data_IF_743836419826
#
_entry.id   IF_743836419826
#
_cell.length_a   1.000
_cell.length_b   1.000
_cell.length_c   1.000
_cell.angle_alpha   90.00
_cell.angle_beta   90.00
_cell.angle_gamma   90.00
#
_symmetry.space_group_name_H-M   'P 1'
#
loop_
_entity.id
_entity.type
_entity.pdbx_description
1 polymer ?
#
# COMPACT_ATOMS: atom_id res chain seq x y z
N UNK A 1 -3.90 -7.74 -21.20
CA UNK A 1 -3.16 -6.53 -21.62
C UNK A 1 -1.66 -6.82 -21.29
N UNK A 2 -1.13 -7.76 -20.15
CA UNK A 2 0.33 -7.96 -20.71
C UNK A 2 0.81 -8.72 -21.10
N UNK A 3 0.46 -9.81 -22.02
CA UNK A 3 0.38 -9.88 -23.47
C UNK A 3 1.01 -9.31 -24.50
N UNK A 4 0.02 -7.93 -24.59
CA UNK A 4 0.26 -6.70 -25.38
C UNK A 4 1.22 -6.56 -25.45
N UNK A 5 2.00 -5.43 -23.79
CA UNK A 5 2.99 -5.19 -23.48
C UNK A 5 4.29 -5.63 -23.75
N UNK A 6 3.87 -7.46 -23.75
CA UNK A 6 5.36 -8.43 -24.04
C UNK A 6 5.64 -8.47 -25.09
N UNK A 7 4.74 -8.28 -26.23
CA UNK A 7 4.80 -8.23 -27.60
C UNK A 7 5.56 -7.15 -27.63
N UNK A 8 4.83 -5.86 -27.53
CA UNK A 8 5.33 -4.62 -28.33
C UNK A 8 6.81 -4.26 -27.34
N UNK A 9 7.24 -4.58 -26.13
CA UNK A 9 8.88 -5.06 -25.75
C UNK A 9 9.32 -5.57 -26.92
N UNK A 10 9.09 -7.03 -27.62
CA UNK A 10 9.79 -7.58 -28.28
C UNK A 10 10.26 -7.08 -29.58
N UNK A 11 8.84 -6.17 -30.29
CA UNK A 11 8.88 -5.66 -31.61
C UNK A 11 9.53 -4.71 -30.92
N UNK A 12 9.87 -4.00 -30.16
CA UNK A 12 10.86 -3.29 -29.52
C UNK A 12 12.37 -3.12 -29.97
N UNK A 13 12.62 -4.54 -29.17
CA UNK A 13 13.93 -5.24 -29.03
C UNK A 13 14.13 -5.65 -30.38
N UNK A 14 13.56 -5.88 -31.71
CA UNK A 14 13.80 -6.62 -33.04
C UNK A 14 14.29 -5.58 -33.66
N UNK A 15 13.02 -4.18 -33.64
CA UNK A 15 13.54 -3.32 -34.60
C UNK A 15 14.78 -2.71 -33.93
N UNK A 16 15.20 -2.30 -32.64
CA UNK A 16 16.80 -1.63 -32.30
C UNK A 16 17.49 -2.58 -32.97
N UNK A 17 17.18 -4.02 -32.79
CA UNK A 17 18.62 -5.28 -33.52
C UNK A 17 18.24 -5.14 -35.12
N UNK A 18 17.46 -4.91 -35.70
CA UNK A 18 17.20 -4.33 -37.06
C UNK A 18 17.78 -3.26 -37.39
N UNK A 19 17.88 -2.16 -36.34
CA UNK A 19 18.39 -0.61 -37.14
C UNK A 19 19.76 -0.88 -36.58
N UNK A 20 20.26 -1.69 -35.83
CA UNK A 20 21.57 -1.38 -35.33
C UNK A 20 22.13 -2.67 -36.40
N UNK A 21 21.81 -3.79 -36.99
CA UNK A 21 22.30 -4.80 -38.42
C UNK A 21 22.08 -3.76 -39.27
N UNK A 22 21.26 -2.73 -39.74
CA UNK A 22 21.30 -1.98 -40.47
C UNK A 22 22.38 -1.00 -40.77
N UNK A 23 22.70 -0.48 -39.75
CA UNK A 23 23.41 0.87 -38.94
C UNK A 23 24.88 -0.20 -39.39
N UNK A 24 24.96 -1.52 -38.80
CA UNK A 24 26.47 -2.22 -39.17
C UNK A 24 26.59 -2.43 -40.90
N UNK A 25 25.61 -2.85 -41.72
CA UNK A 25 26.04 -2.79 -42.53
C UNK A 25 25.94 -2.39 -43.70
N UNK A 26 25.81 -0.35 -43.48
CA UNK A 26 25.65 0.46 -43.99
C UNK A 26 26.88 1.97 -43.55
N UNK A 27 27.28 1.33 -42.11
CA UNK A 27 28.64 1.93 -41.77
C UNK A 27 30.41 0.97 -41.42
N UNK A 28 30.13 -0.12 -42.51
CA UNK A 28 30.77 -0.70 -42.97
C UNK A 28 32.13 -0.31 -43.44
N UNK A 29 32.42 1.16 -44.03
CA UNK A 29 33.29 2.26 -44.73
C UNK A 29 34.24 2.42 -43.95
N UNK A 30 35.30 1.32 -43.85
CA UNK A 30 36.94 1.39 -43.56
C UNK A 30 37.25 2.46 -42.18
N UNK A 31 38.28 1.09 -41.31
CA UNK A 31 39.21 1.82 -40.71
C UNK A 31 38.92 3.03 -40.18
N UNK A 32 38.70 2.74 -38.80
CA UNK A 32 39.03 3.88 -37.64
C UNK A 32 38.72 3.54 -36.11
N UNK A 33 39.65 2.78 -35.20
CA UNK A 33 39.97 2.46 -33.62
C UNK A 33 38.63 1.75 -33.50
N UNK A 34 39.29 0.16 -32.95
CA UNK A 34 38.84 -0.79 -32.06
C UNK A 34 37.82 0.36 -30.65
N UNK A 35 38.44 1.54 -29.81
CA UNK A 35 38.39 2.44 -28.97
C UNK A 35 37.25 2.84 -29.22
N UNK A 36 36.67 3.05 -30.64
CA UNK A 36 35.05 3.25 -30.93
C UNK A 36 34.29 2.84 -30.69
N UNK A 37 34.57 1.27 -30.84
CA UNK A 37 33.49 0.24 -30.93
C UNK A 37 33.25 -0.29 -29.13
N UNK A 38 34.24 0.20 -28.42
CA UNK A 38 34.08 -0.42 -27.28
C UNK A 38 33.70 0.72 -26.00
N UNK A 39 33.51 2.44 -26.60
CA UNK A 39 33.06 3.29 -25.78
C UNK A 39 31.70 3.08 -26.22
N UNK A 40 31.55 3.14 -27.20
CA UNK A 40 29.14 2.75 -27.66
C UNK A 40 28.79 1.75 -27.54
N UNK A 41 29.72 0.32 -27.18
CA UNK A 41 28.94 -0.48 -25.71
C UNK A 41 28.41 0.20 -24.60
N UNK A 42 29.66 0.76 -23.95
CA UNK A 42 29.74 0.88 -22.92
C UNK A 42 28.81 2.18 -22.40
N UNK A 43 28.78 3.13 -23.54
CA UNK A 43 27.49 4.54 -23.55
C UNK A 43 26.01 3.40 -24.09
N UNK A 44 26.15 2.45 -24.66
CA UNK A 44 24.88 1.64 -24.98
C UNK A 44 24.05 1.36 -23.22
N UNK A 45 24.85 0.69 -22.59
CA UNK A 45 24.58 -0.20 -21.61
C UNK A 45 24.42 0.86 -20.28
N UNK A 46 24.69 2.68 -20.56
CA UNK A 46 24.54 3.46 -19.36
C UNK A 46 22.71 4.15 -19.44
N UNK A 47 22.53 3.87 -21.33
CA UNK A 47 21.96 4.40 -21.73
C UNK A 47 20.59 3.55 -21.44
N UNK A 48 20.49 2.25 -21.42
CA UNK A 48 19.75 0.73 -21.04
C UNK A 48 19.35 1.22 -19.70
N UNK A 49 20.92 1.19 -18.92
CA UNK A 49 20.39 1.53 -17.32
C UNK A 49 19.34 2.90 -17.00
N UNK A 50 19.83 3.46 -17.57
CA UNK A 50 18.64 4.93 -17.19
C UNK A 50 17.37 5.00 -17.88
N UNK A 51 17.03 4.09 -18.82
CA UNK A 51 15.50 3.64 -19.05
C UNK A 51 15.05 3.17 -18.17
N UNK A 52 15.95 2.05 -17.73
CA UNK A 52 15.23 0.81 -16.73
C UNK A 52 14.77 1.61 -15.57
N UNK A 53 15.82 2.57 -15.31
CA UNK A 53 16.06 3.16 -13.73
C UNK A 53 14.68 4.65 -13.87
N UNK A 54 14.32 4.77 -15.00
CA UNK A 54 13.66 6.12 -15.47
C UNK A 54 11.96 5.08 -15.24
N UNK A 55 11.90 4.17 -15.69
CA UNK A 55 10.28 3.28 -15.99
C UNK A 55 10.33 2.75 -14.54
N UNK A 56 10.88 2.57 -13.70
CA UNK A 56 10.88 2.09 -12.56
C UNK A 56 11.07 2.76 -11.28
N UNK A 57 11.48 3.99 -11.48
CA UNK A 57 11.13 5.38 -10.20
C UNK A 57 9.76 6.17 -11.12
N UNK A 58 9.36 6.21 -11.59
CA UNK A 58 8.22 6.10 -12.61
C UNK A 58 7.08 5.75 -11.69
N UNK A 59 7.38 3.87 -12.11
CA UNK A 59 6.03 2.72 -11.47
C UNK A 59 6.21 3.32 -10.03
N UNK A 60 7.48 3.15 -9.69
CA UNK A 60 7.21 3.51 -7.88
C UNK A 60 6.60 4.76 -7.31
N UNK A 61 6.78 5.43 -8.11
CA UNK A 61 5.56 6.98 -8.09
C UNK A 61 4.82 6.73 -7.97
N UNK A 62 4.20 5.95 -8.95
CA UNK A 62 2.56 5.72 -9.31
C UNK A 62 1.77 4.82 -8.57
N UNK A 63 2.81 3.74 -7.66
CA UNK A 63 2.26 2.59 -6.45
C UNK A 63 2.24 3.12 -5.45
N UNK A 64 3.22 4.41 -4.89
CA UNK A 64 3.14 5.37 -3.46
C UNK A 64 2.49 5.85 -3.57
N UNK A 65 1.49 6.23 -4.73
CA UNK A 65 0.32 7.88 -4.72
C UNK A 65 -0.89 6.42 -4.82
N UNK A 66 -1.14 5.75 -5.19
CA UNK A 66 -1.94 4.66 -4.77
C UNK A 66 -2.30 4.19 -3.63
N UNK A 67 -1.21 3.62 -2.85
CA UNK A 67 -1.17 3.17 -1.66
C UNK A 67 -1.62 4.25 -0.81
N UNK A 68 -1.31 5.76 -0.85
CA UNK A 68 -1.70 7.03 -0.32
C UNK A 68 -3.14 7.24 -0.43
N UNK A 69 -3.52 7.09 -1.69
CA UNK A 69 -5.28 7.52 -1.77
C UNK A 69 -6.14 6.11 -1.23
N UNK A 70 -5.15 4.79 -0.94
CA UNK A 70 -5.82 3.98 -0.68
C UNK A 70 -6.00 3.83 1.14
N UNK A 71 -4.92 4.75 1.63
CA UNK A 71 -4.79 5.10 3.26
C UNK A 71 -5.67 6.13 3.71
N UNK A 72 -5.88 6.92 2.91
CA UNK A 72 -6.61 8.23 3.08
C UNK A 72 -7.80 7.77 2.43
N UNK A 73 -8.47 7.25 1.71
CA UNK A 73 -9.90 6.55 1.99
C UNK A 73 -10.27 5.59 3.16
N UNK A 74 -8.84 4.85 3.34
CA UNK A 74 -9.55 4.17 5.01
C UNK A 74 -9.63 5.36 5.80
N UNK A 75 -8.59 6.31 6.13
CA UNK A 75 -9.02 7.34 7.54
C UNK A 75 -10.40 7.91 6.98
N UNK A 76 -10.60 8.60 5.89
CA UNK A 76 -11.99 9.22 5.80
C UNK A 76 -12.78 8.30 5.93
N UNK A 77 -12.95 7.40 5.57
CA UNK A 77 -14.25 5.77 6.07
C UNK A 77 -14.21 5.91 7.22
N UNK A 78 -13.16 5.16 8.11
CA UNK A 78 -13.12 5.23 9.33
C UNK A 78 -13.37 6.48 10.69
N UNK A 79 -13.07 7.35 10.13
CA UNK A 79 -13.78 8.72 10.88
C UNK A 79 -14.95 8.67 10.68
N UNK A 80 -15.76 8.18 10.17
CA UNK A 80 -17.45 8.20 10.30
C UNK A 80 -17.55 7.36 11.00
N UNK A 81 -16.85 5.98 11.05
CA UNK A 81 -16.65 5.08 11.74
C UNK A 81 -16.60 5.35 13.12
N UNK A 82 -15.93 6.12 13.98
CA UNK A 82 -15.38 6.51 14.58
C UNK A 82 -16.98 7.35 15.51
N UNK A 83 -16.98 8.35 14.25
CA UNK A 83 -18.17 8.78 15.28
C UNK A 83 -19.55 8.38 15.46
N UNK A 84 -19.85 7.25 14.45
CA UNK A 84 -20.96 6.56 14.60
C UNK A 84 -20.71 5.56 15.62
N UNK A 85 -19.86 4.97 16.04
CA UNK A 85 -19.37 3.76 17.15
C UNK A 85 -19.52 4.83 18.50
N UNK A 86 -18.84 6.26 18.58
CA UNK A 86 -19.32 7.25 19.47
C UNK A 86 -20.82 7.45 20.14
N UNK A 87 -21.03 7.94 18.84
CA UNK A 87 -22.56 8.39 19.18
C UNK A 87 -23.56 6.52 20.02
N UNK A 88 -23.58 5.55 19.20
CA UNK A 88 -23.46 4.51 20.04
C UNK A 88 -23.12 4.08 20.94
N UNK A 89 -22.04 4.62 21.64
CA UNK A 89 -21.63 4.76 23.33
C UNK A 89 -22.26 5.41 23.93
N UNK A 90 -22.42 6.64 23.53
CA UNK A 90 -23.58 7.57 24.04
C UNK A 90 -24.94 7.04 24.34
N UNK A 91 -25.63 7.11 23.71
CA UNK A 91 -26.70 6.38 23.56
C UNK A 91 -26.97 5.13 24.80
N UNK A 92 -26.07 4.15 24.60
CA UNK A 92 -25.88 3.01 25.42
C UNK A 92 -25.95 4.04 27.05
N UNK A 93 -25.01 4.30 26.97
CA UNK A 93 -24.46 5.07 28.39
C UNK A 93 -26.05 5.96 28.99
N UNK A 94 -26.79 6.71 28.31
CA UNK A 94 -27.59 7.47 28.15
C UNK A 94 -29.21 6.65 28.91
N UNK A 95 -29.27 5.68 28.26
CA UNK A 95 -29.81 4.10 28.43
C UNK A 95 -29.63 3.49 29.96
N UNK A 96 -28.30 3.48 30.44
CA UNK A 96 -27.27 2.85 31.87
C UNK A 96 -27.99 4.14 32.47
N UNK A 97 -27.63 5.30 32.80
CA UNK A 97 -27.62 6.56 33.52
C UNK A 97 -29.00 7.17 33.59
N UNK A 98 -30.01 7.40 32.63
CA UNK A 98 -31.55 7.63 32.73
C UNK A 98 -32.71 6.97 32.88
N UNK A 99 -32.54 5.64 33.30
CA UNK A 99 -33.43 4.44 33.70
C UNK A 99 -33.65 4.70 34.32
N UNK A 100 -35.13 4.92 34.69
CA UNK A 100 -36.02 4.68 35.80
C UNK A 100 -36.96 3.37 35.87
N UNK A 101 -36.44 2.49 35.72
CA UNK A 101 -36.67 0.78 36.08
C UNK A 101 -36.81 0.89 37.29
N UNK A 102 -37.32 0.18 38.29
CA UNK A 102 -37.62 -0.31 39.41
C UNK A 102 -37.09 -1.77 39.63
N UNK A 103 -37.15 -2.45 38.46
CA UNK A 103 -36.37 -3.87 38.65
C UNK A 103 -34.97 -3.72 38.61
N UNK A 104 -34.11 -4.27 39.11
CA UNK A 104 -32.51 -4.50 39.02
C UNK A 104 -31.72 -3.77 37.92
N UNK A 105 -30.54 -3.24 38.57
CA UNK A 105 -30.06 -2.27 37.88
C UNK A 105 -28.72 -2.69 37.53
N UNK A 106 -29.00 -4.47 37.14
CA UNK A 106 -27.81 -5.33 35.86
C UNK A 106 -27.75 -5.06 34.51
N UNK A 107 -28.80 -4.51 34.49
CA UNK A 107 -29.21 -4.25 33.14
C UNK A 107 -28.55 -2.69 32.63
N UNK A 108 -28.50 -1.66 33.50
CA UNK A 108 -28.55 -0.41 33.86
C UNK A 108 -26.67 -0.60 34.00
N UNK A 109 -25.96 -1.44 34.46
CA UNK A 109 -24.66 -1.28 35.02
C UNK A 109 -23.79 -2.38 33.70
N UNK A 110 -24.53 -3.20 32.92
CA UNK A 110 -24.49 -3.74 31.61
C UNK A 110 -24.21 -2.87 30.43
N UNK A 111 -25.10 -1.76 30.30
CA UNK A 111 -25.24 -0.65 29.44
C UNK A 111 -23.86 0.03 29.45
N UNK A 112 -23.68 0.47 30.98
CA UNK A 112 -23.21 1.63 31.58
C UNK A 112 -21.59 0.76 30.97
N UNK A 113 -21.34 -0.51 31.14
CA UNK A 113 -19.94 -1.19 31.17
C UNK A 113 -19.74 -1.39 29.25
N UNK A 114 -20.87 -1.78 28.65
CA UNK A 114 -20.54 -1.66 27.57
C UNK A 114 -20.33 -0.09 26.79
N UNK A 115 -21.19 1.29 27.35
CA UNK A 115 -20.93 2.13 26.88
C UNK A 115 -19.58 2.69 27.08
N UNK A 116 -18.52 2.27 28.39
CA UNK A 116 -17.23 2.48 28.42
C UNK A 116 -16.26 2.10 27.61
N UNK A 117 -16.51 0.55 27.46
CA UNK A 117 -15.96 0.02 26.51
C UNK A 117 -15.63 0.33 25.25
N UNK A 118 -17.33 0.56 24.37
CA UNK A 118 -17.34 1.00 23.61
C UNK A 118 -16.44 2.53 22.80
N UNK A 119 -16.68 3.46 23.83
CA UNK A 119 -16.08 4.36 23.67
C UNK A 119 -14.47 4.42 23.55
N UNK A 120 -13.87 3.18 24.49
CA UNK A 120 -12.46 3.40 24.59
C UNK A 120 -12.46 2.70 23.00
N UNK A 121 -12.59 1.76 22.64
CA UNK A 121 -12.59 1.03 20.92
C UNK A 121 -12.83 2.17 20.19
N UNK A 122 -13.61 3.34 20.07
CA UNK A 122 -13.15 4.35 19.34
C UNK A 122 -12.55 5.21 19.25
N UNK A 123 -11.90 5.54 20.71
CA UNK A 123 -10.70 6.13 20.95
C UNK A 123 -9.18 5.59 20.39
N UNK A 124 -9.21 3.86 20.51
CA UNK A 124 -8.12 3.39 19.72
C UNK A 124 -8.27 3.38 17.89
N UNK A 125 -9.62 3.34 17.87
CA UNK A 125 -9.11 3.78 16.36
C UNK A 125 -9.19 5.21 16.07
N UNK A 126 -9.37 5.79 16.99
CA UNK A 126 -9.37 7.30 15.93
C UNK A 126 -7.65 7.24 16.38
N UNK A 127 -6.81 6.81 17.19
CA UNK A 127 -5.51 6.28 17.34
C UNK A 127 -4.94 5.69 15.95
N UNK A 128 -5.29 4.75 15.80
CA UNK A 128 -4.48 4.47 14.69
C UNK A 128 -4.81 4.61 13.48
N UNK A 129 -6.25 5.60 12.90
CA UNK A 129 -6.08 6.64 11.84
C UNK A 129 -5.34 7.73 11.79
N UNK A 130 -4.95 8.30 13.12
CA UNK A 130 -3.63 9.24 12.93
C UNK A 130 -2.64 8.56 13.00
N UNK A 131 -1.76 7.49 12.95
CA UNK A 131 -1.44 6.87 12.83
C UNK A 131 -1.03 6.11 11.14
N UNK A 132 -1.94 5.88 11.21
CA UNK A 132 -1.84 5.70 9.05
C UNK A 132 -1.74 7.18 8.44
N UNK A 133 -2.09 8.14 9.00
CA UNK A 133 -1.68 9.60 8.51
C UNK A 133 -0.49 9.75 8.57
N UNK A 134 -0.15 10.24 9.90
CA UNK A 134 1.37 10.73 9.92
C UNK A 134 2.33 9.31 9.41
N UNK A 135 2.44 8.01 9.96
CA UNK A 135 3.55 7.25 9.65
C UNK A 135 3.78 6.75 8.51
N UNK A 136 2.30 6.93 7.41
CA UNK A 136 2.26 6.27 6.45
C UNK A 136 1.94 7.30 5.08
N UNK A 137 0.72 7.93 5.37
CA UNK A 137 0.26 8.85 4.09
C UNK A 137 1.34 10.22 4.00
N UNK A 138 1.74 10.29 5.09
CA UNK A 138 2.71 12.16 5.08
C UNK A 138 3.89 11.19 4.29
N UNK A 139 4.82 10.62 5.27
CA UNK A 139 5.75 10.47 4.28
C UNK A 139 6.07 9.58 3.05
N UNK A 140 4.80 8.79 2.62
CA UNK A 140 4.84 8.50 1.04
C UNK A 140 4.39 9.72 0.35
N UNK A 141 3.30 10.29 0.62
CA UNK A 141 3.17 11.46 -0.17
C UNK A 141 4.29 12.80 -0.25
N UNK A 142 5.10 13.10 0.71
CA UNK A 142 6.24 13.97 0.68
C UNK A 142 7.74 13.43 -0.23
N UNK A 143 7.30 11.71 -0.55
CA UNK A 143 8.30 10.83 -1.64
C UNK A 143 7.70 11.65 -2.75
N UNK A 144 6.29 11.30 -3.26
CA UNK A 144 5.52 11.46 -4.35
C UNK A 144 5.90 12.70 -5.14
N UNK A 145 6.03 13.89 -4.10
CA UNK A 145 6.15 15.35 -4.50
C UNK A 145 7.48 15.41 -4.27
N UNK A 146 8.64 14.86 -3.76
CA UNK A 146 9.71 15.14 -3.30
C UNK A 146 10.49 15.92 -4.53
N UNK A 147 11.19 16.87 -4.14
CA UNK A 147 12.46 17.64 -5.09
C UNK A 147 13.39 16.47 -5.62
N UNK A 148 13.98 15.28 -4.80
CA UNK A 148 14.95 14.39 -5.35
C UNK A 148 14.19 13.64 -6.57
N UNK A 149 13.01 13.72 -6.44
CA UNK A 149 12.65 12.83 -7.66
C UNK A 149 12.57 13.91 -8.65
N UNK A 150 12.03 14.62 -8.92
CA UNK A 150 11.90 15.76 -10.01
C UNK A 150 13.23 16.01 -10.63
N UNK A 151 14.15 16.39 -9.54
CA UNK A 151 15.46 16.79 -9.66
C UNK A 151 16.24 15.47 -10.43
N UNK A 152 16.24 14.88 -10.10
CA UNK A 152 16.93 13.45 -10.82
C UNK A 152 16.45 13.13 -12.20
N UNK A 153 14.98 13.28 -12.65
CA UNK A 153 13.91 13.04 -13.83
C UNK A 153 14.61 14.46 -14.77
N UNK A 154 14.80 15.63 -14.11
CA UNK A 154 15.32 17.01 -14.84
C UNK A 154 16.74 16.31 -15.72
N UNK A 155 17.90 15.89 -14.40
CA UNK A 155 18.97 14.95 -15.29
C UNK A 155 19.30 14.31 -16.19
N UNK A 156 17.97 13.20 -16.18
CA UNK A 156 17.70 12.52 -16.91
C UNK A 156 17.02 12.83 -18.58
N UNK A 157 16.52 13.67 -18.49
CA UNK A 157 15.91 15.13 -19.42
C UNK A 157 17.24 15.48 -20.05
N UNK A 158 18.38 16.57 -19.66
CA UNK A 158 19.35 16.75 -19.81
C UNK A 158 20.49 15.89 -20.51
N UNK A 159 20.53 15.03 -20.20
CA UNK A 159 21.34 14.03 -20.18
C UNK A 159 20.45 13.16 -22.18
N UNK A 160 19.23 12.73 -21.87
CA UNK A 160 18.33 12.65 -23.38
C UNK A 160 18.96 13.88 -24.50
N UNK A 161 18.12 15.06 -24.23
CA UNK A 161 18.90 16.53 -25.19
C UNK A 161 20.37 16.01 -25.42
N UNK A 162 21.35 16.00 -24.80
CA UNK A 162 22.87 16.54 -25.03
C UNK A 162 23.26 14.73 -25.91
N UNK A 163 22.03 13.48 -25.23
CA UNK A 163 22.10 12.25 -26.51
C UNK A 163 22.37 12.93 -27.98
N UNK A 164 21.02 13.59 -28.16
CA UNK A 164 20.26 13.62 -29.49
C UNK A 164 20.76 14.60 -30.09
N UNK A 165 22.13 15.60 -29.33
CA UNK A 165 22.86 16.54 -29.92
C UNK A 165 24.22 15.87 -30.42
N UNK A 166 25.00 14.85 -29.49
CA UNK A 166 25.73 14.19 -30.09
C UNK A 166 25.69 12.85 -31.17
N UNK A 167 24.93 12.46 -31.81
CA UNK A 167 24.06 12.14 -32.49
C UNK A 167 23.90 13.24 -33.94
N UNK A 168 23.58 14.07 -33.20
CA UNK A 168 23.34 14.97 -35.12
C UNK A 168 24.58 15.09 -34.80
N UNK A 169 25.38 15.54 -34.26
CA UNK A 169 27.07 15.86 -34.39
C UNK A 169 27.89 14.33 -34.94
N UNK A 170 27.81 13.47 -34.83
CA UNK A 170 28.02 12.85 -34.95
C UNK A 170 27.51 12.15 -37.05
N UNK A 171 26.72 12.64 -37.04
CA UNK A 171 26.03 12.05 -38.54
C UNK A 171 26.60 13.67 -39.52
N UNK A 172 27.09 14.57 -38.27
CA UNK A 172 27.48 15.88 -39.51
C UNK A 172 29.01 15.60 -39.74
N UNK A 173 30.10 14.99 -38.59
CA UNK A 173 31.37 14.39 -38.75
C UNK A 173 31.04 13.56 -40.21
N UNK A 174 30.26 12.08 -40.28
CA UNK A 174 30.21 10.74 -41.09
C UNK A 174 30.03 11.88 -42.81
N UNK A 175 29.26 13.00 -42.28
CA UNK A 175 29.06 13.55 -44.20
C UNK A 175 30.22 14.59 -44.46
N UNK A 176 31.08 15.28 -43.70
CA UNK A 176 31.95 15.75 -43.90
C UNK A 176 33.49 14.75 -43.95
N UNK A 177 33.26 13.55 -43.33
CA UNK A 177 34.52 12.52 -44.23
C UNK A 177 34.32 12.50 -45.50
N UNK A 178 33.07 12.18 -45.91
CA UNK A 178 32.53 11.92 -47.01
C UNK A 178 32.62 12.85 -47.73
N UNK A 179 33.20 14.04 -47.91
CA UNK A 179 33.05 15.19 -48.59
C UNK A 179 34.52 15.12 -48.36
N UNK A 180 35.71 14.91 -47.53
CA UNK A 180 37.01 14.92 -47.50
C UNK A 180 37.65 13.83 -48.15
N UNK A 181 36.82 12.46 -48.16
CA UNK A 181 37.35 11.16 -49.28
C UNK A 181 37.17 11.52 -50.61
N UNK A 182 35.98 12.21 -51.00
CA UNK A 182 35.54 12.88 -52.51
C UNK A 182 36.57 14.18 -53.44
N UNK A 183 37.02 14.88 -51.88
CA UNK A 183 38.22 16.09 -52.23
C UNK A 183 39.18 15.91 -51.73
N UNK A 184 40.39 14.83 -52.05
CA UNK A 184 41.45 14.83 -51.34
C UNK A 184 42.15 15.79 -51.48
N UNK A 185 42.59 16.92 -50.61
CA UNK A 185 44.08 18.36 -50.66
C UNK A 185 43.39 19.50 -50.51
N UNK A 186 41.81 19.12 -50.38
CA UNK A 186 41.46 20.61 -49.99
C UNK A 186 41.58 20.93 -47.95
N UNK A 187 42.26 21.68 -47.87
CA UNK A 187 42.71 22.26 -46.28
C UNK A 187 42.00 22.77 -45.36
N UNK A 188 40.84 23.11 -46.23
CA UNK A 188 39.25 24.05 -45.99
C UNK A 188 38.70 23.54 -45.04
N UNK A 189 38.24 22.08 -45.89
CA UNK A 189 37.31 21.10 -45.86
C UNK A 189 37.31 20.01 -44.84
N UNK A 190 39.09 19.99 -44.45
CA UNK A 190 40.23 19.21 -43.40
C UNK A 190 40.06 19.88 -42.62
N UNK A 191 39.93 20.88 -42.70
CA UNK A 191 40.35 21.47 -40.85
C UNK A 191 38.71 21.89 -40.31
N UNK A 192 37.38 21.76 -41.25
CA UNK A 192 36.07 21.48 -40.65
C UNK A 192 35.90 20.38 -40.72
N UNK A 193 36.57 19.32 -40.63
CA UNK A 193 36.37 18.15 -40.02
C UNK A 193 36.63 17.93 -39.16
N UNK A 194 37.95 18.67 -38.63
CA UNK A 194 38.55 18.74 -37.46
C UNK A 194 38.22 19.16 -36.48
N UNK A 195 37.46 20.07 -36.60
CA UNK A 195 36.30 21.26 -35.58
C UNK A 195 35.26 20.34 -35.61
N UNK A 196 34.98 19.42 -36.37
CA UNK A 196 33.18 19.06 -36.00
C UNK A 196 33.97 17.62 -35.26
N UNK A 197 35.25 16.73 -35.49
CA UNK A 197 35.36 15.83 -34.38
C UNK A 197 35.70 16.15 -33.17
N UNK A 198 36.27 17.59 -32.99
CA UNK A 198 36.81 18.13 -31.84
C UNK A 198 35.35 18.64 -31.14
N UNK A 199 34.29 18.77 -31.83
CA UNK A 199 32.95 19.19 -30.71
C UNK A 199 32.05 18.13 -30.58
N UNK A 200 32.25 16.90 -31.02
CA UNK A 200 31.88 15.58 -31.37
C UNK A 200 32.46 15.09 -29.65
N UNK A 201 33.86 14.98 -29.68
CA UNK A 201 34.74 15.05 -28.68
C UNK A 201 34.16 14.97 -27.68
N UNK A 202 33.90 16.68 -27.34
CA UNK A 202 33.13 17.22 -26.01
C UNK A 202 31.57 16.94 -25.72
N UNK A 203 30.92 16.94 -26.54
CA UNK A 203 29.59 16.71 -26.50
C UNK A 203 29.77 15.08 -25.96
N UNK A 204 30.59 13.70 -26.66
CA UNK A 204 30.53 12.55 -26.06
C UNK A 204 31.12 12.68 -24.15
N UNK A 205 32.28 13.69 -24.31
CA UNK A 205 32.66 13.41 -22.55
C UNK A 205 31.60 13.98 -21.75
N UNK A 206 30.52 15.15 -21.85
CA UNK A 206 30.05 15.58 -21.57
C UNK A 206 28.57 15.00 -21.37
N UNK A 207 28.34 14.12 -22.50
CA UNK A 207 27.69 12.91 -22.05
C UNK A 207 27.15 12.31 -21.37
N UNK A 208 28.63 11.47 -21.07
CA UNK A 208 29.16 10.54 -20.33
C UNK A 208 28.84 11.10 -18.55
N UNK A 209 29.22 12.22 -18.65
CA UNK A 209 29.57 12.29 -17.60
C UNK A 209 28.39 12.75 -16.92
N UNK A 210 27.40 13.84 -17.62
CA UNK A 210 25.75 13.40 -17.13
C UNK A 210 24.98 12.45 -17.13
N UNK A 211 25.53 11.47 -17.67
CA UNK A 211 24.60 10.29 -18.16
C UNK A 211 24.81 9.34 -16.62
N UNK A 212 26.06 9.81 -15.88
CA UNK A 212 26.56 9.08 -14.57
C UNK A 212 25.83 9.78 -13.88
N UNK A 213 26.11 11.14 -13.65
CA UNK A 213 24.98 11.89 -12.58
C UNK A 213 23.39 11.60 -13.08
N UNK A 214 23.21 11.45 -13.83
CA UNK A 214 21.65 11.02 -14.22
C UNK A 214 21.32 9.91 -13.55
N UNK A 215 22.07 8.59 -13.58
CA UNK A 215 22.31 7.14 -12.96
C UNK A 215 22.83 6.55 -11.94
N UNK A 216 22.83 8.16 -11.26
CA UNK A 216 23.59 7.79 -10.04
C UNK A 216 22.24 8.75 -9.34
N UNK A 217 21.68 9.83 -9.59
CA UNK A 217 20.88 9.88 -9.08
C UNK A 217 19.43 9.40 -9.03
N UNK A 218 19.21 8.44 -10.11
CA UNK A 218 17.51 7.94 -10.33
C UNK A 218 18.11 6.80 -9.66
N UNK A 219 19.08 5.77 -9.36
CA UNK A 219 19.32 5.09 -8.77
C UNK A 219 19.41 5.00 -7.30
N UNK A 220 19.72 5.93 -6.70
CA UNK A 220 19.47 6.34 -5.22
C UNK A 220 17.95 6.88 -5.20
N UNK A 221 17.57 7.73 -5.69
CA UNK A 221 15.71 7.63 -5.76
C UNK A 221 14.84 6.31 -6.02
N UNK A 222 15.46 5.43 -6.31
CA UNK A 222 14.78 3.99 -6.61
C UNK A 222 15.01 3.29 -5.38
N UNK A 223 16.17 3.45 -4.73
CA UNK A 223 16.76 2.24 -3.34
C UNK A 223 15.98 3.32 -2.48
N UNK A 224 15.64 4.46 -2.55
CA UNK A 224 14.75 5.57 -1.57
C UNK A 224 13.36 5.22 -1.54
N UNK A 225 12.69 4.94 -2.80
CA UNK A 225 11.55 4.76 -2.93
C UNK A 225 11.22 3.27 -2.36
N UNK A 226 11.91 2.83 -2.78
CA UNK A 226 11.70 1.35 -2.16
C UNK A 226 11.94 0.71 -0.48
N UNK A 227 13.13 1.16 -0.12
CA UNK A 227 13.31 1.55 1.24
C UNK A 227 12.13 2.32 1.88
N UNK A 228 11.75 3.50 1.80
CA UNK A 228 10.61 4.34 2.42
C UNK A 228 9.40 3.31 2.39
N UNK A 229 8.59 2.90 1.27
CA UNK A 229 7.66 2.15 0.98
C UNK A 229 7.63 0.97 1.68
N UNK A 230 8.83 0.23 1.63
CA UNK A 230 9.04 -0.97 2.77
C UNK A 230 8.58 -0.33 4.30
N UNK A 231 9.38 0.92 4.69
CA UNK A 231 8.95 1.03 6.28
C UNK A 231 7.61 1.16 6.88
N UNK A 232 6.99 1.89 5.66
CA UNK A 232 5.65 2.71 5.49
C UNK A 232 5.02 1.58 5.83
N UNK A 233 5.00 0.26 4.53
CA UNK A 233 4.03 -0.57 4.62
C UNK A 233 4.35 -1.72 5.84
N UNK A 234 5.43 -1.61 6.95
CA UNK A 234 5.43 -2.32 8.34
C UNK A 234 4.88 -1.41 9.64
N UNK A 235 5.30 -0.11 9.21
CA UNK A 235 4.38 0.54 9.72
C UNK A 235 2.98 0.61 9.79
N UNK A 236 2.78 0.06 9.22
CA UNK A 236 0.93 0.53 8.68
C UNK A 236 0.63 -0.75 9.52
N UNK A 237 1.14 -2.18 9.33
CA UNK A 237 1.08 -3.08 10.12
C UNK A 237 1.02 -3.29 11.60
N UNK A 238 2.10 -2.54 12.28
CA UNK A 238 2.19 -2.51 13.32
C UNK A 238 1.47 -1.83 14.29
N UNK A 239 0.52 -0.59 13.12
CA UNK A 239 -0.19 -0.14 13.66
C UNK A 239 -1.34 -0.62 13.55
N UNK A 240 -1.66 -1.38 12.76
CA UNK A 240 -2.82 -2.33 12.79
C UNK A 240 -2.60 -3.23 14.36
N UNK A 241 -1.96 -3.84 13.87
CA UNK A 241 -1.49 -4.96 15.10
C UNK A 241 -1.95 -4.67 16.58
N UNK A 242 -1.13 -3.06 16.86
CA UNK A 242 -1.01 -2.51 18.15
C UNK A 242 -2.80 -2.35 18.37
N UNK A 243 -3.53 -1.42 17.23
CA UNK A 243 -4.71 -1.51 17.79
C UNK A 243 -5.78 -2.84 18.23
N UNK A 244 -5.77 -3.35 17.21
CA UNK A 244 -6.44 -5.18 17.53
C UNK A 244 -5.91 -5.82 18.58
N UNK A 245 -5.08 -5.96 18.86
CA UNK A 245 -4.38 -6.13 20.32
C UNK A 245 -4.94 -5.38 21.85
N UNK A 246 -5.02 -4.31 21.57
CA UNK A 246 -5.73 -3.30 22.36
C UNK A 246 -7.56 -3.87 22.46
N UNK A 247 -8.16 -3.25 20.95
CA UNK A 247 -9.13 -3.84 21.06
C UNK A 247 -9.40 -4.98 21.86
N UNK A 248 -9.08 -5.93 21.34
CA UNK A 248 -9.34 -7.98 22.30
C UNK A 248 -9.36 -7.27 23.46
N UNK A 249 -8.30 -6.85 24.38
CA UNK A 249 -8.57 -7.15 25.68
C UNK A 249 -9.54 -6.15 26.18
N UNK A 250 -9.97 -5.09 25.52
CA UNK A 250 -11.34 -4.14 25.88
C UNK A 250 -12.16 -5.41 26.00
N UNK A 251 -12.44 -6.08 24.85
CA UNK A 251 -13.19 -6.76 24.79
C UNK A 251 -13.54 -8.04 25.86
N UNK A 252 -12.41 -8.70 26.30
CA UNK A 252 -12.30 -9.89 27.31
C UNK A 252 -12.58 -8.96 28.38
N UNK A 253 -12.14 -7.88 29.00
CA UNK A 253 -12.51 -7.39 29.84
C UNK A 253 -14.31 -6.93 30.58
N UNK A 254 -14.70 -6.56 28.96
CA UNK A 254 -16.03 -6.11 28.72
C UNK A 254 -16.58 -7.36 28.97
N UNK A 255 -16.27 -8.97 27.99
CA UNK A 255 -17.19 -10.10 28.08
C UNK A 255 -17.04 -10.19 29.69
N UNK A 256 -15.81 -10.47 30.77
CA UNK A 256 -15.93 -11.02 32.02
C UNK A 256 -17.16 -9.50 32.58
N UNK A 257 -17.31 -8.34 32.45
CA UNK A 257 -17.99 -7.50 33.44
C UNK A 257 -19.66 -8.13 33.08
N UNK A 258 -20.01 -8.49 31.52
CA UNK A 258 -20.84 -8.77 31.24
C UNK A 258 -21.65 -9.93 31.94
N UNK A 259 -20.47 -11.37 31.81
CA UNK A 259 -20.98 -12.41 32.27
C UNK A 259 -20.99 -12.45 34.14
N UNK A 260 -20.74 -11.83 34.48
CA UNK A 260 -20.57 -10.65 36.11
C UNK A 260 -22.13 -10.80 36.36
N UNK A 261 -22.42 -9.87 35.44
CA UNK A 261 -24.10 -9.06 35.76
C UNK A 261 -25.30 -9.96 34.67
N UNK A 262 -24.42 -10.99 34.11
CA UNK A 262 -25.19 -12.15 33.80
C UNK A 262 -25.75 -13.20 34.60
N UNK A 263 -24.60 -13.45 35.53
CA UNK A 263 -24.44 -14.32 36.73
C UNK A 263 -25.60 -13.29 37.73
N UNK A 264 -25.71 -12.70 37.77
CA UNK A 264 -26.70 -11.72 39.00
C UNK A 264 -27.87 -11.80 38.64
N UNK A 265 -28.11 -12.34 37.69
CA UNK A 265 -30.15 -12.40 37.25
C UNK A 265 -30.17 -13.55 37.38
N UNK A 266 -28.93 -15.00 37.09
CA UNK A 266 -29.47 -16.24 36.95
C UNK A 266 -29.36 -16.64 38.76
N UNK A 267 -28.81 -15.68 39.71
CA UNK A 267 -28.87 -16.23 40.76
C UNK A 267 -29.99 -16.26 41.41
N UNK A 268 -30.62 -17.48 42.43
CA UNK A 268 -31.52 -17.38 42.68
C UNK A 268 -31.83 -16.83 43.77
N UNK A 269 -33.13 -16.00 44.40
CA UNK A 269 -33.45 -15.07 45.46
C UNK A 269 -33.10 -15.71 46.48
N UNK A 270 -32.11 -15.27 47.35
CA UNK A 270 -31.78 -15.69 48.71
C UNK A 270 -33.12 -15.71 49.57
N UNK A 271 -33.32 -16.59 50.11
CA UNK A 271 -34.65 -16.85 51.37
C UNK A 271 -34.22 -15.65 52.25
N UNK A 272 -34.95 -14.77 52.29
CA UNK A 272 -34.95 -13.79 53.34
C UNK A 272 -35.95 -14.45 54.57
N UNK A 273 -34.93 -14.87 55.44
CA UNK A 273 -35.31 -15.10 57.06
C UNK A 273 -35.83 -14.01 57.45
N UNK A 274 -37.05 -14.06 57.49
CA UNK A 274 -37.60 -13.39 58.74
C UNK A 274 -39.19 -13.26 58.74
N UNK A 275 -39.73 -13.48 60.05
CA UNK A 275 -41.24 -13.69 60.25
C UNK A 275 -42.11 -14.47 59.70
N UNK A 276 -41.93 -15.45 60.38
CA UNK A 276 -43.65 -16.37 60.91
C UNK A 276 -44.52 -15.79 60.17
N UNK A 277 -45.82 -16.54 59.77
CA UNK A 277 -47.15 -16.26 59.62
C UNK A 277 -47.54 -17.93 59.77
N UNK A 278 -48.53 -18.06 60.24
CA UNK A 278 -49.06 -19.41 60.49
C UNK A 278 -49.87 -19.66 59.25
N UNK A 279 -50.42 -21.04 58.86
CA UNK A 279 -50.83 -21.23 57.38
C UNK A 279 -52.50 -21.28 57.93
N UNK A 280 -53.12 -20.17 56.96
CA UNK A 280 -54.78 -20.64 57.07
C UNK A 280 -55.36 -22.23 56.90
N UNK A 281 -56.25 -22.43 57.48
CA UNK A 281 -56.94 -23.77 57.63
C UNK A 281 -57.23 -24.43 56.12
N UNK A 282 -57.55 -25.42 56.09
CA UNK A 282 -58.11 -26.26 54.59
C UNK A 282 -59.21 -26.36 54.52
N UNK A 283 -59.96 -25.75 53.62
CA UNK A 283 -61.09 -25.87 52.96
C UNK A 283 -61.42 -26.57 51.60
N UNK A 284 -62.55 -27.24 51.64
CA UNK A 284 -62.74 -28.67 50.64
C UNK A 284 -62.83 -27.84 49.07
N UNK A 285 -62.98 -28.76 48.05
CA UNK A 285 -63.35 -28.21 46.59
C UNK A 285 -64.84 -27.92 46.77
N UNK A 286 -65.18 -26.96 46.32
CA UNK A 286 -66.97 -26.92 45.28
C UNK A 286 -67.10 -26.07 44.16
N UNK A 287 -67.04 -26.76 42.85
CA UNK A 287 -67.18 -26.51 41.39
C UNK A 287 -67.91 -24.99 41.26
N UNK A 288 -67.66 -23.98 40.27
CA UNK A 288 -68.77 -23.14 39.94
C UNK A 288 -68.08 -22.04 38.96
N UNK A 289 -68.33 -22.75 37.55
CA UNK A 289 -67.90 -22.07 36.29
C UNK A 289 -68.30 -20.44 35.92
N UNK A 290 -67.80 -19.93 35.20
CA UNK A 290 -67.57 -19.39 34.15
C UNK A 290 -66.57 -17.70 33.91
N UNK A 291 -65.44 -18.57 32.62
CA UNK A 291 -64.97 -17.61 31.19
C UNK A 291 -64.52 -16.48 31.62
N UNK A 292 -63.47 -16.07 31.29
CA UNK A 292 -62.94 -15.65 30.29
C UNK A 292 -61.55 -15.77 29.56
N UNK A 293 -61.74 -16.25 28.06
CA UNK A 293 -60.61 -16.54 27.14
C UNK A 293 -60.33 -15.11 26.52
N UNK A 294 -58.77 -14.62 26.73
CA UNK A 294 -58.42 -13.61 25.45
C UNK A 294 -56.76 -14.32 25.35
N UNK A 295 -56.86 -14.62 24.01
CA UNK A 295 -55.41 -14.94 23.38
C UNK A 295 -53.99 -14.64 23.72
N UNK A 296 -53.45 -15.94 23.68
CA UNK A 296 -52.24 -16.03 23.54
C UNK A 296 -52.03 -15.83 22.31
N UNK A 297 -50.66 -15.22 20.92
CA UNK A 297 -50.55 -15.53 19.79
C UNK A 297 -50.25 -14.16 19.22
N UNK A 298 -49.06 -13.29 19.25
CA UNK A 298 -48.89 -12.14 17.93
C UNK A 298 -47.75 -10.84 18.37
N UNK A 299 -46.37 -11.76 18.41
CA UNK A 299 -45.48 -10.97 17.80
C UNK A 299 -44.00 -11.82 18.09
N UNK A 300 -43.37 -13.03 17.56
CA UNK A 300 -42.81 -13.44 17.79
C UNK A 300 -41.21 -13.07 16.28
N UNK A 301 -41.89 -12.27 15.46
CA UNK A 301 -41.25 -11.77 14.06
C UNK A 301 -40.34 -10.88 14.63
N UNK A 302 -40.37 -10.03 15.60
CA UNK A 302 -39.20 -9.01 15.79
C UNK A 302 -37.69 -8.98 16.99
N UNK A 303 -37.99 -10.50 17.48
CA UNK A 303 -36.75 -10.97 18.00
C UNK A 303 -35.66 -11.71 17.14
N UNK A 304 -36.63 -11.83 15.85
CA UNK A 304 -35.17 -13.12 15.21
C UNK A 304 -34.39 -11.97 14.65
N UNK A 305 -34.85 -11.06 14.15
CA UNK A 305 -33.67 -9.87 13.81
C UNK A 305 -32.85 -9.40 14.62
N UNK A 306 -33.08 -9.17 15.60
CA UNK A 306 -32.24 -8.55 16.73
C UNK A 306 -31.19 -9.58 16.92
N UNK A 307 -31.35 -11.04 17.23
CA UNK A 307 -30.25 -12.40 17.13
C UNK A 307 -30.26 -12.10 16.00
N UNK A 308 -30.56 -12.20 15.28
CA UNK A 308 -29.54 -12.40 13.49
C UNK A 308 -28.51 -11.22 13.56
N UNK A 309 -28.60 -10.17 14.01
CA UNK A 309 -27.71 -8.85 14.02
C UNK A 309 -26.59 -9.27 14.96
N UNK A 310 -26.96 -9.57 15.71
CA UNK A 310 -25.42 -10.20 16.70
C UNK A 310 -24.77 -11.06 16.25
N UNK A 311 -25.53 -12.44 15.91
CA UNK A 311 -24.84 -13.55 15.71
C UNK A 311 -24.03 -13.08 14.18
N UNK A 312 -24.85 -12.30 13.13
CA UNK A 312 -24.04 -11.97 12.14
C UNK A 312 -22.47 -11.01 12.27
N UNK A 313 -22.72 -10.02 13.12
CA UNK A 313 -21.75 -8.91 13.77
C UNK A 313 -20.41 -10.20 14.14
N UNK A 314 -20.79 -11.29 15.29
CA UNK A 314 -19.75 -12.18 15.41
C UNK A 314 -19.36 -13.14 14.70
N UNK A 315 -20.41 -13.64 13.72
CA UNK A 315 -19.73 -14.46 12.05
C UNK A 315 -18.79 -13.51 11.37
N UNK A 316 -18.86 -11.81 11.47
CA UNK A 316 -18.22 -11.22 10.87
C UNK A 316 -16.69 -11.20 11.50
N UNK A 317 -16.94 -11.26 12.56
CA UNK A 317 -15.47 -11.26 13.59
C UNK A 317 -14.88 -12.50 13.13
N UNK A 318 -15.71 -13.42 13.30
CA UNK A 318 -14.29 -14.94 12.73
C UNK A 318 -14.19 -15.00 11.34
N UNK A 319 -14.97 -14.70 10.75
CA UNK A 319 -14.97 -14.65 9.40
C UNK A 319 -13.43 -13.54 8.81
N UNK A 320 -13.21 -12.09 9.77
CA UNK A 320 -12.38 -11.48 9.86
C UNK A 320 -11.29 -11.95 10.27
N UNK A 321 -10.71 -12.73 10.95
CA UNK A 321 -10.01 -13.83 11.72
C UNK A 321 -9.63 -14.37 10.35
N UNK A 322 -10.46 -15.14 9.81
CA UNK A 322 -10.28 -15.91 8.68
C UNK A 322 -9.54 -14.86 7.06
N UNK A 323 -10.25 -14.01 7.53
CA UNK A 323 -9.36 -12.78 6.08
C UNK A 323 -8.69 -12.67 6.79
N UNK A 324 -8.24 -12.21 7.76
CA UNK A 324 -6.81 -11.89 8.48
C UNK A 324 -5.43 -13.25 8.19
N UNK A 325 -5.97 -14.10 8.55
CA UNK A 325 -5.53 -15.73 7.90
C UNK A 325 -5.19 -15.54 6.76
N UNK A 326 -6.30 -15.54 5.82
CA UNK A 326 -5.68 -15.39 4.06
C UNK A 326 -4.89 -14.18 3.64
N UNK A 327 -5.14 -13.49 4.56
CA UNK A 327 -4.58 -12.07 4.00
C UNK A 327 -3.23 -12.02 4.64
N UNK A 328 -2.67 -12.43 5.66
CA UNK A 328 -1.55 -13.34 6.20
C UNK A 328 -0.54 -14.06 5.13
N UNK A 329 -1.42 -15.31 4.37
CA UNK A 329 -0.79 -16.44 3.52
C UNK A 329 -0.53 -15.53 2.42
N UNK A 330 -1.59 -14.63 1.82
CA UNK A 330 -1.27 -14.07 0.55
C UNK A 330 -0.33 -12.78 0.67
N UNK A 331 -0.14 -12.26 1.67
CA UNK A 331 1.16 -11.38 1.93
C UNK A 331 2.05 -11.60 1.81
N UNK A 332 2.32 -13.09 2.99
CA UNK A 332 3.73 -13.87 2.72
C UNK A 332 4.00 -14.72 1.66
N UNK A 333 3.18 -15.04 1.11
CA UNK A 333 3.45 -15.35 -0.39
C UNK A 333 3.54 -14.46 -1.25
N UNK A 334 3.07 -13.19 -1.12
CA UNK A 334 3.53 -11.72 -2.45
C UNK A 334 5.17 -11.78 -2.05
N UNK A 335 4.98 -11.32 -0.52
CA UNK A 335 6.23 -11.00 -0.12
C UNK A 335 7.29 -11.96 -0.13
N UNK A 336 7.25 -13.16 -0.12
CA UNK A 336 8.20 -13.67 -0.10
C UNK A 336 8.78 -14.07 -1.87
N UNK A 337 7.46 -13.92 -3.25
CA UNK A 337 7.71 -13.89 -4.62
C UNK A 337 8.11 -12.46 -4.82
N UNK A 338 7.91 -11.25 -4.08
CA UNK A 338 8.39 -10.19 -4.45
C UNK A 338 10.00 -9.91 -4.07
N UNK A 339 10.03 -10.64 -2.89
CA UNK A 339 11.77 -10.84 -2.05
C UNK A 339 12.11 -11.76 -3.42
N UNK A 340 12.03 -13.26 -3.30
CA UNK A 340 12.76 -14.16 -4.16
C UNK A 340 12.83 -13.43 -6.15
N UNK A 341 11.84 -13.09 -6.70
CA UNK A 341 11.95 -12.14 -7.62
C UNK A 341 12.94 -10.87 -7.78
N UNK A 342 13.18 -10.20 -6.22
CA UNK A 342 14.50 -9.02 -6.19
C UNK A 342 15.43 -9.78 -6.02
N UNK A 343 15.79 -10.77 -5.27
CA UNK A 343 16.61 -11.35 -4.96
C UNK A 343 17.53 -12.45 -5.56
N UNK A 344 16.73 -12.52 -7.07
CA UNK A 344 16.69 -12.97 -8.46
C UNK A 344 17.38 -12.76 -8.97
N UNK A 345 16.54 -11.12 -9.22
CA UNK A 345 17.54 -10.23 -10.38
C UNK A 345 18.82 -9.75 -9.77
N UNK A 346 19.15 -9.80 -8.26
CA UNK A 346 20.10 -9.05 -7.88
C UNK A 346 21.40 -10.18 -7.76
N UNK A 347 21.00 -11.33 -7.79
CA UNK A 347 22.33 -12.75 -7.85
C UNK A 347 22.08 -12.90 -9.17
N UNK A 348 21.27 -12.85 -10.08
CA UNK A 348 21.92 -12.67 -11.34
C UNK A 348 22.95 -11.85 -11.98
N UNK A 349 22.64 -10.42 -11.71
CA UNK A 349 23.46 -9.06 -11.92
C UNK A 349 24.47 -9.02 -10.86
N UNK A 350 24.95 -9.62 -9.40
CA UNK A 350 26.03 -10.21 -9.24
C UNK A 350 26.96 -11.17 -9.54
N UNK A 351 26.32 -12.73 -9.99
CA UNK A 351 26.98 -13.59 -10.72
C UNK A 351 27.68 -13.27 -12.09
N UNK A 352 27.22 -12.55 -13.11
CA UNK A 352 27.72 -11.56 -14.26
C UNK A 352 28.85 -10.63 -14.24
N UNK A 353 28.94 -9.92 -12.51
CA UNK A 353 29.94 -9.11 -12.66
C UNK A 353 31.04 -9.77 -11.93
N UNK A 354 31.12 -11.21 -11.85
CA UNK A 354 31.87 -12.35 -11.38
C UNK A 354 32.68 -12.85 -12.04
N UNK A 355 32.22 -12.86 -13.49
CA UNK A 355 32.66 -13.90 -14.56
C UNK A 355 33.09 -12.64 -16.10
N UNK A 356 33.03 -11.59 -15.89
CA UNK A 356 33.68 -10.73 -15.86
C UNK A 356 34.79 -9.70 -15.84
#
# INVERSE_FOLDING_TARGET
MDAIRKQASKLREQVARQQQAVLKQFGGGGYGGSDNMVTDERELHLHQKLEKLYISTRAGKHYQRDVVRGVEGYIVTGSKQVEIGTKLSEDSRKYGAENTCTSGGTLCRAALSYSRARAQMEKERGNLLKALGTQVAEPLRAMVVGAPLEDARHLAQRYDRMRQDAEAQAIEVSKRQAKVRELPGNSEIAMKLEAAEAKLQDLKSNMNILGREAAAALAAVEAQQQRLTLQRLIAMVEAERSYHQVVLQILDQLEGEMISERQRIEAPPTPSMDNSMPPPPPYEEVNGVYASQTTHNGSTDSMGYFLGEVIKRSFLTHRAMQILQIVKQVAAFTFVTFIYSSCRFYSHTLLCLKWS
#
